data_IF_816502691508
#
_entry.id   IF_816502691508
#
_cell.length_a   1.000
_cell.length_b   1.000
_cell.length_c   1.000
_cell.angle_alpha   90.00
_cell.angle_beta   90.00
_cell.angle_gamma   90.00
#
_symmetry.space_group_name_H-M   'P 1'
#
loop_
_entity.id
_entity.type
_entity.pdbx_description
1 polymer ?
#
# COMPACT_ATOMS: atom_id res chain seq x y z
N UNK A 1 23.09 8.35 6.14
CA UNK A 1 22.61 7.49 4.94
C UNK A 1 20.97 7.53 4.23
N UNK A 2 20.77 8.33 4.00
CA UNK A 2 19.83 9.16 3.49
C UNK A 2 19.47 8.22 2.08
N UNK A 3 18.18 7.89 2.26
CA UNK A 3 17.00 7.60 1.25
C UNK A 3 15.66 7.68 1.64
N UNK A 4 15.42 9.14 1.81
CA UNK A 4 14.27 9.83 1.95
C UNK A 4 13.52 9.89 0.20
N UNK A 5 13.41 8.41 -0.52
CA UNK A 5 12.24 8.50 -1.83
C UNK A 5 10.94 8.29 -1.51
N UNK A 6 10.52 9.09 -0.60
CA UNK A 6 9.43 9.68 -0.63
C UNK A 6 8.98 10.28 -1.82
N UNK A 7 8.60 9.25 -2.97
CA UNK A 7 7.29 9.59 -3.99
C UNK A 7 6.38 9.21 -3.51
N UNK A 8 5.57 10.00 -3.16
CA UNK A 8 4.13 10.11 -3.07
C UNK A 8 3.59 8.69 -3.76
N UNK A 9 3.36 7.77 -3.48
CA UNK A 9 2.32 6.90 -3.81
C UNK A 9 1.09 7.49 -3.98
N UNK A 10 1.00 8.88 -4.49
CA UNK A 10 -0.79 9.58 -4.62
C UNK A 10 -1.13 8.84 -6.20
N UNK A 11 -2.50 8.72 -5.88
CA UNK A 11 -2.87 9.13 -6.33
C UNK A 11 -4.48 8.64 -5.64
N UNK A 12 -4.48 7.96 -5.07
CA UNK A 12 -5.97 7.01 -4.31
C UNK A 12 -6.51 6.32 -3.08
N UNK A 13 -4.48 6.18 -2.60
CA UNK A 13 -4.89 5.50 -1.05
C UNK A 13 -5.17 6.38 0.15
N UNK A 14 -5.47 7.90 -0.43
CA UNK A 14 -5.78 8.78 0.43
C UNK A 14 -7.26 8.79 0.98
N UNK A 15 -7.86 8.23 -0.32
CA UNK A 15 -9.31 7.90 -0.06
C UNK A 15 -9.88 7.28 1.04
N UNK A 16 -9.08 6.33 1.07
CA UNK A 16 -9.18 5.08 2.34
C UNK A 16 -9.24 5.60 3.71
N UNK A 17 -8.39 6.49 3.94
CA UNK A 17 -7.92 7.05 5.12
C UNK A 17 -9.00 7.52 6.16
N UNK A 18 -10.34 7.81 5.10
CA UNK A 18 -11.74 8.12 5.65
C UNK A 18 -12.82 7.10 6.28
N UNK A 19 -12.70 5.57 5.51
CA UNK A 19 -13.15 4.87 6.11
C UNK A 19 -12.85 4.03 7.13
N UNK A 20 -13.70 3.16 8.31
CA UNK A 20 -13.60 3.10 9.38
C UNK A 20 -12.42 1.69 9.15
N UNK A 21 -11.74 1.31 10.30
CA UNK A 21 -10.75 0.65 10.47
C UNK A 21 -11.84 -1.01 10.85
N UNK A 22 -12.31 -1.09 9.98
CA UNK A 22 -12.74 -2.48 10.33
C UNK A 22 -12.36 -3.74 9.35
N UNK A 23 -12.17 -4.85 9.41
CA UNK A 23 -11.89 -5.60 8.50
C UNK A 23 -11.83 -5.79 7.24
N UNK A 24 -13.46 -5.36 7.09
CA UNK A 24 -14.15 -5.23 5.76
C UNK A 24 -13.46 -3.92 4.85
N UNK A 25 -12.26 -3.01 5.50
CA UNK A 25 -11.85 -1.72 5.22
C UNK A 25 -10.42 -2.23 4.88
N UNK A 26 -10.06 -3.65 5.76
CA UNK A 26 -8.84 -4.23 5.27
C UNK A 26 -8.59 -4.59 4.02
N UNK A 27 -9.71 -5.78 3.73
CA UNK A 27 -9.90 -6.56 2.47
C UNK A 27 -9.85 -5.28 1.51
N UNK A 28 -10.41 -4.24 1.19
CA UNK A 28 -10.98 -3.06 0.25
C UNK A 28 -9.54 -2.31 0.07
N UNK A 29 -8.65 -2.01 1.28
CA UNK A 29 -7.48 -1.76 1.24
C UNK A 29 -6.92 -2.22 0.49
N UNK A 30 -6.37 -3.30 0.90
CA UNK A 30 -5.71 -4.30 0.11
C UNK A 30 -6.05 -4.15 -1.34
N UNK A 31 -7.30 -4.82 -2.06
CA UNK A 31 -8.22 -4.93 -3.15
C UNK A 31 -7.38 -3.47 -3.76
N UNK A 32 -7.77 -2.33 -3.31
CA UNK A 32 -7.43 -0.86 -4.20
C UNK A 32 -6.24 -0.96 -4.10
N UNK A 33 -5.26 -1.29 -3.47
CA UNK A 33 -3.46 -1.38 -3.45
C UNK A 33 -3.37 -2.08 -4.79
N UNK A 34 -3.93 -3.23 -4.89
CA UNK A 34 -3.62 -4.21 -5.85
C UNK A 34 -4.08 -3.67 -7.17
N UNK A 35 -5.35 -3.21 -7.44
CA UNK A 35 -5.67 -2.51 -8.45
C UNK A 35 -4.76 -1.32 -8.89
N UNK A 36 -4.34 -0.24 -7.86
CA UNK A 36 -3.95 1.40 -7.89
C UNK A 36 -2.42 0.60 -8.29
N UNK A 37 -1.46 -0.66 -8.61
CA UNK A 37 -0.48 -1.17 -8.55
C UNK A 37 -0.35 -2.30 -9.43
N UNK A 38 -1.29 -2.68 -10.09
CA UNK A 38 -1.24 -3.59 -11.17
C UNK A 38 -0.93 -2.98 -12.66
N UNK A 39 -1.46 -1.58 -12.96
CA UNK A 39 -0.70 -1.10 -14.20
C UNK A 39 1.13 -1.35 -13.95
N UNK A 40 1.47 -1.38 -12.82
CA UNK A 40 3.23 -1.42 -13.04
C UNK A 40 3.57 -2.43 -13.45
N UNK A 41 2.68 -3.87 -13.31
CA UNK A 41 2.80 -4.95 -13.91
C UNK A 41 2.49 -5.14 -15.38
N UNK A 42 1.86 -4.32 -15.62
CA UNK A 42 1.44 -4.51 -17.22
C UNK A 42 2.17 -3.68 -18.10
N UNK A 43 2.78 -2.15 -17.22
CA UNK A 43 3.88 -1.38 -18.08
C UNK A 43 5.16 -2.16 -17.70
N UNK A 44 5.37 -3.61 -17.44
CA UNK A 44 6.49 -3.97 -17.20
C UNK A 44 7.81 -3.41 -16.48
N UNK A 45 7.20 -2.56 -15.38
CA UNK A 45 7.98 -2.21 -14.38
C UNK A 45 8.34 -2.89 -13.20
N UNK A 46 7.37 -3.89 -13.17
CA UNK A 46 7.34 -4.75 -11.79
C UNK A 46 7.47 -6.55 -12.12
N UNK A 47 8.09 -7.59 -11.94
CA UNK A 47 7.64 -8.93 -11.78
C UNK A 47 6.87 -9.27 -11.00
N UNK A 48 7.26 -8.80 -9.82
CA UNK A 48 6.35 -9.51 -9.02
C UNK A 48 5.72 -8.02 -7.78
N UNK A 49 4.29 -8.30 -7.46
CA UNK A 49 3.43 -7.32 -6.46
C UNK A 49 2.85 -8.01 -5.32
N UNK A 50 3.65 -7.56 -3.72
CA UNK A 50 2.96 -8.20 -2.91
C UNK A 50 2.81 -7.65 -2.02
N UNK A 51 1.43 -7.37 -1.29
CA UNK A 51 0.62 -6.87 -0.63
C UNK A 51 0.12 -7.35 0.48
N UNK A 52 0.55 -6.89 1.87
CA UNK A 52 0.22 -7.23 2.91
C UNK A 52 -0.60 -5.94 3.32
N UNK A 53 -1.67 -6.35 4.42
CA UNK A 53 -2.46 -4.93 5.14
C UNK A 53 -2.93 -6.00 6.41
N UNK A 54 -2.35 -5.01 7.43
CA UNK A 54 -2.35 -5.95 9.03
C UNK A 54 -2.90 -4.46 9.45
N UNK A 55 -3.71 -4.68 10.81
CA UNK A 55 -4.31 -4.02 11.92
C UNK A 55 -2.95 -4.18 12.86
N UNK A 56 -2.56 -3.07 13.67
CA UNK A 56 -1.74 -3.06 14.49
C UNK A 56 -2.31 -2.80 15.68
N UNK A 57 -2.97 -1.75 15.48
CA UNK A 57 -3.99 -1.58 16.64
C UNK A 57 -5.78 -0.45 16.16
N UNK A 58 -6.59 -0.54 17.16
CA UNK A 58 -7.73 -0.51 17.01
C UNK A 58 -7.54 1.37 16.44
N UNK A 59 -7.97 1.55 15.35
CA UNK A 59 -7.63 2.26 14.45
C UNK A 59 -6.19 2.74 13.76
N UNK A 60 -5.30 2.08 13.46
CA UNK A 60 -4.32 1.96 12.91
C UNK A 60 -4.22 0.79 11.68
N UNK A 61 -4.26 1.29 10.94
CA UNK A 61 -4.01 0.25 9.76
C UNK A 61 -2.75 0.11 8.87
N UNK A 62 -2.07 -0.77 8.91
CA UNK A 62 -0.72 -1.09 8.38
C UNK A 62 -0.36 -1.83 7.10
N UNK A 63 -0.42 -1.06 5.65
CA UNK A 63 -0.33 -1.72 4.38
C UNK A 63 1.20 -1.93 4.15
N UNK A 64 2.10 -2.93 3.71
CA UNK A 64 2.65 -3.49 3.52
C UNK A 64 2.88 -3.71 1.55
N UNK A 65 3.85 -3.38 0.57
CA UNK A 65 4.19 -3.17 -0.40
C UNK A 65 5.62 -3.98 -0.36
N UNK A 66 5.78 -4.80 -1.63
CA UNK A 66 6.73 -5.26 -2.07
C UNK A 66 7.03 -5.41 -3.57
N UNK A 67 7.58 -4.61 -4.16
CA UNK A 67 7.34 -4.44 -5.52
C UNK A 67 8.66 -5.05 -6.14
N UNK A 68 9.11 -6.81 -6.68
CA UNK A 68 10.08 -6.83 -7.18
C UNK A 68 9.99 -6.62 -8.63
N UNK A 69 11.22 -6.08 -8.97
CA UNK A 69 11.57 -5.13 -10.02
C UNK A 69 12.12 -6.43 -11.53
N UNK A 70 12.20 -6.60 -12.17
CA UNK A 70 12.69 -7.10 -13.62
C UNK A 70 14.14 -8.06 -13.12
N UNK A 71 14.83 -6.82 -12.99
CA UNK A 71 16.17 -6.96 -12.04
C UNK A 71 16.52 -7.86 -11.27
N UNK A 72 15.61 -8.16 -10.27
CA UNK A 72 15.27 -8.78 -9.32
C UNK A 72 15.31 -7.87 -8.02
N UNK A 73 16.04 -6.83 -7.66
CA UNK A 73 15.71 -6.03 -6.93
C UNK A 73 14.38 -5.78 -6.30
N UNK A 74 14.05 -5.68 -5.07
CA UNK A 74 12.84 -5.89 -4.22
C UNK A 74 12.84 -4.32 -3.70
N UNK A 75 11.76 -3.46 -3.97
CA UNK A 75 11.52 -2.14 -3.63
C UNK A 75 10.46 -2.69 -2.21
N UNK A 76 10.54 -2.12 -1.06
CA UNK A 76 9.71 -2.40 -0.17
C UNK A 76 8.53 -1.07 -0.31
N UNK A 77 7.68 -0.79 0.50
CA UNK A 77 7.11 0.50 0.56
C UNK A 77 5.58 0.33 1.76
N UNK A 78 6.27 0.73 2.49
CA UNK A 78 4.92 0.74 3.86
C UNK A 78 4.08 2.01 3.74
N UNK A 79 3.16 1.88 4.47
CA UNK A 79 2.17 2.77 4.62
C UNK A 79 1.34 2.75 5.43
N UNK A 80 1.80 3.40 6.45
CA UNK A 80 0.65 3.77 7.71
C UNK A 80 -0.63 4.77 8.06
N UNK A 81 -1.62 4.42 8.14
CA UNK A 81 -2.75 5.36 7.88
C UNK A 81 -3.49 5.29 9.08
N UNK A 82 -3.72 6.40 10.17
CA UNK A 82 -3.97 6.42 11.39
C UNK A 82 -5.71 6.89 10.83
N UNK A 83 -6.60 6.18 11.56
CA UNK A 83 -7.87 6.32 11.52
C UNK A 83 -8.27 7.48 12.58
N UNK A 84 -8.66 8.87 12.19
CA UNK A 84 -9.28 9.39 13.52
C UNK A 84 -10.58 9.78 13.50
N UNK A 85 -11.66 8.46 13.85
CA UNK A 85 -12.78 8.64 13.72
C UNK A 85 -13.35 9.78 14.59
N UNK A 86 -13.93 10.56 13.57
CA UNK A 86 -14.49 12.00 14.29
C UNK A 86 -16.28 11.47 14.71
#
# INVERSE_FOLDING_TARGET
MDSYRDRPIGSRLWLLSREKATPDTLERARGYAEEALEWLKTAGRVSAINVRAEQLHQGWLYLYIALTLPDGSVIPYEFKAAFNGV
#
